data_IF_875185709255
#
_entry.id   IF_875185709255
#
_cell.length_a   1.000
_cell.length_b   1.000
_cell.length_c   1.000
_cell.angle_alpha   90.00
_cell.angle_beta   90.00
_cell.angle_gamma   90.00
#
_symmetry.space_group_name_H-M   'P 1'
#
loop_
_entity.id
_entity.type
_entity.pdbx_description
1 polymer ?
#
# COMPACT_ATOMS: atom_id res chain seq x y z
N UNK A 1 19.27 9.70 8.15
CA UNK A 1 20.35 9.34 6.85
C UNK A 1 21.53 9.39 7.77
N UNK A 2 21.79 10.52 8.25
CA UNK A 2 23.42 10.17 8.57
C UNK A 2 23.50 9.30 9.91
N UNK A 3 23.08 8.51 10.61
CA UNK A 3 22.76 7.28 11.65
C UNK A 3 23.26 6.46 10.50
N UNK A 4 22.76 5.94 10.14
CA UNK A 4 23.01 5.30 8.89
C UNK A 4 24.36 4.74 8.64
N UNK A 5 24.88 6.45 7.32
CA UNK A 5 26.42 6.46 7.17
C UNK A 5 27.48 6.34 8.16
N UNK A 6 26.93 6.45 9.77
CA UNK A 6 27.77 6.52 10.78
C UNK A 6 28.41 4.93 10.77
N UNK A 7 27.16 4.47 10.39
CA UNK A 7 27.32 2.74 10.64
C UNK A 7 27.84 2.36 9.32
N UNK A 8 28.31 2.67 8.46
CA UNK A 8 28.87 2.43 7.44
C UNK A 8 27.86 1.62 6.08
N UNK A 9 26.32 1.93 5.88
CA UNK A 9 25.48 2.15 5.22
C UNK A 9 25.68 2.49 3.82
N UNK A 10 25.90 1.86 2.53
CA UNK A 10 26.18 2.68 1.42
C UNK A 10 24.93 2.99 0.65
N UNK A 11 24.22 4.01 0.47
CA UNK A 11 23.58 4.54 -0.47
C UNK A 11 23.22 4.38 -1.97
N UNK A 12 22.38 3.37 -2.54
CA UNK A 12 22.33 3.45 -4.33
C UNK A 12 22.16 4.94 -4.71
N UNK A 13 22.40 5.55 -5.84
CA UNK A 13 22.36 6.68 -6.31
C UNK A 13 21.28 6.76 -7.49
N UNK A 14 20.12 5.79 -7.04
CA UNK A 14 19.33 5.54 -8.38
C UNK A 14 17.99 6.90 -7.66
N UNK A 15 17.32 7.40 -8.90
CA UNK A 15 16.51 8.24 -8.33
C UNK A 15 15.05 7.89 -8.42
N UNK A 16 14.94 7.26 -8.14
CA UNK A 16 13.02 6.58 -8.51
C UNK A 16 12.94 5.63 -7.08
N UNK A 17 13.32 5.33 -6.38
CA UNK A 17 12.77 4.17 -5.61
C UNK A 17 13.05 4.76 -4.23
N UNK A 18 12.73 3.44 -3.41
CA UNK A 18 13.02 3.47 -1.82
C UNK A 18 14.39 3.17 -1.44
N UNK A 19 14.75 3.68 -0.53
CA UNK A 19 16.16 3.82 0.19
C UNK A 19 16.37 2.48 0.06
N UNK A 20 17.17 1.52 -0.90
CA UNK A 20 17.50 0.47 0.04
C UNK A 20 19.64 0.73 0.40
N UNK A 21 19.58 0.14 1.54
CA UNK A 21 20.80 0.48 2.42
C UNK A 21 21.44 -1.07 2.42
N UNK A 22 22.57 -0.79 1.73
CA UNK A 22 23.51 -2.07 2.34
C UNK A 22 24.24 -1.83 3.21
N UNK A 23 24.46 -2.94 4.94
CA UNK A 23 24.95 -3.19 5.36
C UNK A 23 25.89 -4.61 5.05
N UNK A 24 27.02 -4.03 4.97
CA UNK A 24 27.82 -4.79 3.82
C UNK A 24 28.20 -6.46 4.77
N UNK A 25 28.82 -7.48 4.34
CA UNK A 25 29.17 -8.43 4.52
C UNK A 25 30.34 -9.08 3.41
N UNK A 26 31.49 -9.31 3.06
CA UNK A 26 32.08 -9.75 1.66
C UNK A 26 31.96 -10.90 1.33
N UNK A 27 31.37 -11.68 1.82
CA UNK A 27 30.70 -13.45 1.53
C UNK A 27 29.40 -13.62 2.38
N UNK A 28 28.74 -14.85 1.71
CA UNK A 28 27.74 -15.32 2.42
C UNK A 28 26.06 -14.89 2.47
N UNK A 29 25.14 -15.42 2.74
CA UNK A 29 24.25 -14.91 2.62
C UNK A 29 23.34 -13.56 2.51
N UNK A 30 22.62 -13.41 1.52
CA UNK A 30 22.23 -12.13 1.94
C UNK A 30 20.56 -11.95 2.19
N UNK A 31 20.49 -10.88 3.29
CA UNK A 31 19.24 -11.27 4.19
C UNK A 31 19.27 -9.71 3.90
N UNK A 32 17.22 -9.97 3.78
CA UNK A 32 16.91 -8.94 3.01
C UNK A 32 15.81 -8.36 4.70
N UNK A 33 15.78 -7.43 5.13
CA UNK A 33 14.71 -6.78 6.17
C UNK A 33 14.22 -5.46 5.49
N UNK A 34 12.76 -6.19 5.93
CA UNK A 34 12.05 -4.85 4.53
C UNK A 34 10.93 -3.99 6.05
N UNK A 35 10.72 -3.00 5.39
CA UNK A 35 10.24 -1.89 6.58
C UNK A 35 9.38 -0.87 5.95
N UNK A 36 7.99 -1.16 6.36
CA UNK A 36 6.82 -0.47 5.59
C UNK A 36 7.14 0.94 6.79
N UNK A 37 6.56 2.20 5.96
CA UNK A 37 6.43 3.48 6.67
C UNK A 37 6.03 4.53 5.83
N UNK A 38 5.19 4.04 4.85
CA UNK A 38 3.77 4.84 4.22
C UNK A 38 3.02 5.08 5.51
N UNK A 39 1.62 5.70 5.07
CA UNK A 39 0.61 6.50 6.58
C UNK A 39 -0.60 6.33 5.59
N UNK A 40 -1.57 5.77 6.41
CA UNK A 40 -3.31 6.12 5.94
C UNK A 40 -3.69 7.63 5.72
N UNK A 41 -4.41 7.92 4.64
CA UNK A 41 -5.15 9.24 4.79
C UNK A 41 -6.06 9.02 5.44
N UNK A 42 -6.14 10.56 6.05
CA UNK A 42 -7.66 10.71 6.95
C UNK A 42 -7.14 9.86 8.73
N UNK A 43 -5.83 9.29 8.82
CA UNK A 43 -5.84 8.75 10.23
C UNK A 43 -5.18 9.61 11.19
N UNK A 44 -4.83 11.13 10.43
CA UNK A 44 -3.84 11.92 11.49
C UNK A 44 -4.81 11.89 12.99
N UNK A 45 -3.78 11.40 14.03
CA UNK A 45 -4.57 11.51 15.54
C UNK A 45 -3.50 12.13 16.26
N UNK A 46 -4.01 12.50 17.61
CA UNK A 46 -3.23 12.72 18.66
C UNK A 46 -2.29 11.51 19.60
N UNK A 47 -2.03 11.90 20.65
CA UNK A 47 -1.89 10.77 21.73
C UNK A 47 -2.92 10.80 22.69
N UNK A 48 -4.15 10.28 21.97
CA UNK A 48 -5.14 10.13 22.66
C UNK A 48 -5.76 9.01 22.82
N UNK A 49 -6.70 8.42 23.53
CA UNK A 49 -7.73 7.41 23.07
C UNK A 49 -8.66 7.56 22.62
N UNK A 50 -9.81 8.54 22.53
CA UNK A 50 -10.49 9.51 22.02
C UNK A 50 -9.62 9.55 19.94
N UNK A 51 -11.11 9.71 19.32
CA UNK A 51 -10.47 10.51 17.71
C UNK A 51 -10.39 12.07 18.41
N UNK A 52 -8.98 12.00 18.14
CA UNK A 52 -8.70 13.67 18.24
C UNK A 52 -7.68 13.76 17.12
N UNK A 53 -7.82 14.01 15.93
CA UNK A 53 -7.03 14.36 14.56
C UNK A 53 -6.22 15.89 14.58
N UNK A 54 -4.62 15.69 14.97
CA UNK A 54 -3.78 16.73 14.88
C UNK A 54 -4.32 17.93 13.96
N UNK A 55 -4.19 16.74 12.24
CA UNK A 55 -4.98 17.83 11.24
C UNK A 55 -6.12 16.89 10.79
N UNK A 56 -7.67 17.87 10.28
CA UNK A 56 -8.39 16.81 10.24
C UNK A 56 -7.98 16.33 8.47
N UNK A 57 -8.29 15.19 8.23
CA UNK A 57 -8.15 14.97 6.15
C UNK A 57 -6.48 14.55 6.32
N UNK A 58 -6.08 15.02 6.75
CA UNK A 58 -4.34 14.54 7.19
C UNK A 58 -3.97 12.62 7.50
N UNK A 59 -2.92 12.54 6.75
CA UNK A 59 -2.52 10.66 7.59
C UNK A 59 -2.25 10.95 8.39
N UNK A 60 -1.95 9.53 8.74
CA UNK A 60 -1.66 9.24 10.42
C UNK A 60 -1.51 7.65 10.45
N UNK A 61 -0.36 7.19 10.93
CA UNK A 61 -0.18 5.77 11.09
C UNK A 61 -1.25 4.76 12.34
N UNK A 62 -2.66 4.35 11.31
CA UNK A 62 -3.09 3.62 12.07
C UNK A 62 -2.62 1.91 11.69
N UNK A 63 -1.76 1.65 11.26
CA UNK A 63 -1.38 0.60 10.68
C UNK A 63 0.06 -0.05 11.23
N UNK A 64 1.15 1.20 11.82
CA UNK A 64 1.97 0.75 12.85
C UNK A 64 3.16 0.86 12.34
N UNK A 65 3.05 1.57 10.89
CA UNK A 65 4.34 1.31 10.03
C UNK A 65 5.67 2.21 10.66
N UNK A 66 5.25 3.58 11.36
CA UNK A 66 5.63 4.08 11.82
C UNK A 66 6.88 3.50 12.98
N UNK A 67 6.48 2.73 13.95
CA UNK A 67 7.18 1.48 14.18
C UNK A 67 8.34 0.40 13.78
N UNK A 68 7.57 0.03 12.21
CA UNK A 68 7.68 -1.02 11.74
C UNK A 68 9.18 -0.62 11.15
N UNK A 69 9.30 0.84 10.20
CA UNK A 69 10.00 1.01 9.45
C UNK A 69 11.30 0.99 10.12
N UNK A 70 10.98 1.70 11.30
CA UNK A 70 12.11 2.26 12.35
C UNK A 70 12.96 1.03 13.07
N UNK A 71 12.03 0.09 13.20
CA UNK A 71 12.60 -1.17 13.83
C UNK A 71 13.10 -2.06 13.09
N UNK A 72 12.65 -2.30 11.66
CA UNK A 72 13.40 -2.90 11.22
C UNK A 72 14.21 -2.54 10.80
N UNK A 73 14.63 -0.93 10.44
CA UNK A 73 16.06 -0.64 10.51
C UNK A 73 17.13 -1.01 11.16
N UNK A 74 16.93 -0.70 12.71
CA UNK A 74 17.50 -1.50 13.85
C UNK A 74 17.90 -2.67 14.28
N UNK A 75 16.94 -3.58 13.84
CA UNK A 75 16.88 -4.96 13.16
C UNK A 75 18.06 -5.12 12.50
N UNK A 76 17.90 -4.53 10.82
CA UNK A 76 19.48 -4.92 9.75
C UNK A 76 20.47 -3.62 10.69
N UNK A 77 20.93 -3.52 11.57
CA UNK A 77 21.94 -2.94 12.48
C UNK A 77 22.49 -4.17 13.18
N UNK A 78 21.72 -3.73 14.17
CA UNK A 78 21.43 -5.18 15.28
C UNK A 78 22.25 -6.91 14.36
N UNK A 79 21.90 -7.27 13.78
CA UNK A 79 21.91 -8.25 12.76
C UNK A 79 23.76 -8.27 12.26
N UNK A 80 23.79 -6.52 12.04
CA UNK A 80 24.88 -6.76 10.74
C UNK A 80 26.54 -6.83 11.75
N UNK A 81 26.18 -5.98 13.19
CA UNK A 81 26.79 -5.71 14.44
C UNK A 81 26.88 -7.47 14.74
N UNK A 82 25.94 -8.21 14.60
CA UNK A 82 26.21 -9.75 15.83
C UNK A 82 27.18 -10.43 14.61
N UNK A 83 26.77 -9.84 13.27
CA UNK A 83 27.85 -11.02 12.16
C UNK A 83 29.09 -10.69 12.58
N UNK A 84 29.73 -9.50 12.27
CA UNK A 84 30.43 -8.79 12.93
C UNK A 84 31.29 -9.65 13.86
N UNK A 85 30.72 -9.35 15.51
CA UNK A 85 31.03 -9.90 16.64
C UNK A 85 31.72 -11.86 16.53
N UNK A 86 30.61 -12.28 16.08
CA UNK A 86 30.83 -13.30 15.46
C UNK A 86 31.68 -14.00 14.53
N UNK A 87 32.28 -12.92 13.77
CA UNK A 87 33.10 -13.26 12.61
C UNK A 87 32.66 -13.86 11.84
N UNK A 88 31.40 -13.70 11.27
CA UNK A 88 30.67 -14.27 10.55
C UNK A 88 30.21 -13.57 9.19
N UNK A 89 30.57 -14.21 7.66
CA UNK A 89 30.16 -13.24 6.80
C UNK A 89 28.60 -13.33 6.12
N UNK A 90 27.95 -12.49 5.78
CA UNK A 90 27.05 -12.05 5.05
C UNK A 90 26.67 -10.78 4.53
N UNK A 91 25.60 -10.31 4.13
CA UNK A 91 24.96 -9.49 3.97
C UNK A 91 24.09 -9.03 4.36
N UNK A 92 23.43 -7.78 5.36
CA UNK A 92 22.46 -7.52 5.63
C UNK A 92 21.95 -5.99 4.30
N UNK A 93 20.84 -6.39 3.97
CA UNK A 93 20.04 -5.08 3.03
C UNK A 93 18.45 -4.57 4.15
N UNK A 94 18.98 -3.37 4.19
CA UNK A 94 17.52 -2.96 4.11
C UNK A 94 16.74 -2.54 3.39
N UNK A 95 16.03 -2.48 3.38
CA UNK A 95 14.48 -2.27 2.11
C UNK A 95 12.90 -1.13 2.81
N UNK A 96 13.21 0.04 2.72
CA UNK A 96 12.28 1.05 3.05
C UNK A 96 11.50 1.00 1.69
N UNK A 97 10.23 0.21 2.44
CA UNK A 97 8.90 -0.02 1.82
C UNK A 97 8.13 1.15 2.09
N UNK A 98 7.92 1.84 0.57
CA UNK A 98 6.79 2.52 0.37
C UNK A 98 5.76 2.06 -0.19
N UNK A 99 4.42 2.70 0.11
CA UNK A 99 3.10 2.69 -0.67
C UNK A 99 2.49 0.98 -0.60
N UNK A 100 2.88 0.67 0.94
CA UNK A 100 2.33 -0.43 1.26
C UNK A 100 1.24 -0.78 1.17
N UNK A 101 -0.25 0.79 1.51
CA UNK A 101 -1.46 0.55 1.91
C UNK A 101 -2.25 1.09 0.91
N UNK A 102 -1.09 1.16 -0.70
CA UNK A 102 -1.79 1.08 -2.04
C UNK A 102 -1.56 -0.33 -2.56
N UNK A 103 -1.07 -1.39 -1.61
CA UNK A 103 -0.60 -2.58 -1.96
C UNK A 103 0.54 -2.59 -3.60
N UNK A 104 0.99 -1.69 -4.21
CA UNK A 104 1.52 -1.28 -5.10
C UNK A 104 3.02 -1.28 -5.28
N UNK A 105 4.26 -0.46 -3.80
CA UNK A 105 4.96 -0.37 -3.45
C UNK A 105 6.24 -1.50 -3.50
N UNK A 106 6.12 -2.40 -2.90
CA UNK A 106 6.87 -4.04 -2.97
C UNK A 106 6.50 -4.59 -4.05
N UNK A 107 5.34 -4.77 -4.65
CA UNK A 107 5.33 -5.25 -6.45
C UNK A 107 6.15 -4.40 -6.88
N UNK A 108 5.65 -3.40 -7.24
CA UNK A 108 7.07 -1.83 -8.07
C UNK A 108 8.27 -2.57 -8.15
N UNK A 109 8.77 -2.55 -6.54
CA UNK A 109 10.30 -3.17 -5.99
C UNK A 109 10.86 -4.22 -6.57
N UNK A 110 9.66 -5.49 -6.73
CA UNK A 110 10.42 -6.83 -6.93
C UNK A 110 10.82 -6.74 -8.95
N UNK A 111 9.60 -5.99 -9.57
CA UNK A 111 9.88 -5.43 -10.88
C UNK A 111 10.95 -4.83 -11.35
N UNK A 112 11.19 -3.94 -10.13
CA UNK A 112 12.42 -3.20 -10.77
C UNK A 112 13.93 -4.25 -10.47
N UNK A 113 13.87 -5.50 -9.39
CA UNK A 113 14.63 -5.68 -9.31
C UNK A 113 15.43 -5.65 -7.91
N UNK A 114 14.74 -5.14 -7.01
CA UNK A 114 15.04 -4.70 -5.84
C UNK A 114 16.05 -6.16 -5.23
N UNK A 115 15.07 -6.97 -5.10
CA UNK A 115 15.12 -7.64 -4.05
C UNK A 115 15.89 -9.24 -4.65
N UNK A 116 16.88 -9.02 -6.24
CA UNK A 116 17.43 -9.67 -6.77
C UNK A 116 18.67 -10.26 -5.96
N UNK A 117 19.16 -11.05 -5.90
CA UNK A 117 20.74 -11.70 -5.20
C UNK A 117 19.93 -11.78 -3.40
N UNK A 118 18.86 -11.54 -3.62
CA UNK A 118 18.15 -11.51 -1.58
C UNK A 118 17.81 -13.05 -1.52
N UNK A 119 18.53 -14.19 -0.90
CA UNK A 119 18.64 -15.19 -0.62
C UNK A 119 17.41 -15.85 0.04
N UNK A 120 17.00 -14.33 1.65
CA UNK A 120 16.13 -14.86 2.61
C UNK A 120 15.61 -13.12 2.74
N UNK A 121 14.13 -12.90 3.07
CA UNK A 121 13.45 -11.70 3.23
C UNK A 121 12.34 -11.73 4.38
N UNK A 122 12.58 -10.66 5.54
CA UNK A 122 12.11 -10.87 6.55
C UNK A 122 11.44 -9.32 6.55
N UNK A 123 10.10 -9.92 7.06
CA UNK A 123 9.64 -8.66 7.59
C UNK A 123 9.03 -8.81 8.84
N UNK A 124 7.91 -8.01 9.48
CA UNK A 124 6.71 -8.33 10.49
C UNK A 124 6.35 -7.34 10.44
N UNK A 125 4.94 -7.32 11.06
CA UNK A 125 3.69 -6.30 11.50
C UNK A 125 3.28 -6.23 12.59
N UNK A 126 2.78 -5.23 13.29
CA UNK A 126 2.44 -4.99 14.57
C UNK A 126 0.46 -6.11 14.49
N UNK A 127 0.81 -6.81 15.47
CA UNK A 127 -0.56 -7.73 15.63
C UNK A 127 -0.66 -7.83 16.76
N UNK A 128 -2.04 -8.41 17.41
CA UNK A 128 -2.70 -8.71 18.24
C UNK A 128 -1.41 -10.24 19.34
N UNK A 129 -0.52 -10.94 18.39
CA UNK A 129 -0.16 -12.07 18.67
C UNK A 129 1.29 -11.79 18.46
N UNK A 130 2.25 -12.52 19.19
CA UNK A 130 3.69 -12.60 18.94
C UNK A 130 3.96 -14.08 17.85
N UNK A 131 4.13 -14.01 16.66
CA UNK A 131 3.94 -15.59 15.87
C UNK A 131 4.70 -15.48 14.91
N UNK A 132 4.86 -16.60 13.98
CA UNK A 132 5.25 -16.19 12.81
C UNK A 132 4.65 -17.12 11.98
N UNK A 133 3.82 -16.25 10.86
CA UNK A 133 2.76 -16.42 9.92
C UNK A 133 3.04 -17.24 8.88
N UNK A 134 2.57 -18.28 8.71
CA UNK A 134 2.72 -19.06 7.56
C UNK A 134 1.38 -19.11 6.65
N UNK A 135 1.16 -17.92 5.90
CA UNK A 135 -0.56 -17.45 5.13
C UNK A 135 -0.12 -17.12 3.58
N UNK A 136 -1.55 -17.89 2.85
CA UNK A 136 -1.39 -17.12 1.56
C UNK A 136 -1.80 -16.10 1.20
N UNK A 137 -1.35 -14.94 0.57
CA UNK A 137 -2.45 -14.07 0.54
C UNK A 137 -2.88 -13.81 -0.84
N UNK A 138 -3.74 -13.23 -0.94
CA UNK A 138 -4.82 -13.28 -2.19
C UNK A 138 -4.10 -12.26 -3.19
N UNK A 139 -3.90 -12.35 -4.31
CA UNK A 139 -3.47 -11.30 -4.88
C UNK A 139 -4.79 -10.47 -5.42
N UNK A 140 -4.12 -8.97 -5.93
CA UNK A 140 -5.01 -7.47 -6.00
C UNK A 140 -4.53 -7.09 -7.53
N UNK A 141 -6.34 -6.74 -7.88
CA UNK A 141 -6.05 -5.94 -8.97
C UNK A 141 -6.90 -4.70 -8.80
N UNK A 142 -6.67 -3.64 -9.16
CA UNK A 142 -7.51 -2.24 -8.62
C UNK A 142 -7.44 -1.60 -9.92
N UNK A 143 -9.16 -1.44 -10.26
CA UNK A 143 -9.14 -0.58 -11.62
C UNK A 143 -10.30 0.91 -11.28
N UNK A 144 -10.20 2.23 -11.78
CA UNK A 144 -10.53 2.90 -11.93
C UNK A 144 -11.29 3.46 -13.31
N UNK A 145 -12.88 3.09 -13.05
CA UNK A 145 -13.92 3.64 -14.50
C UNK A 145 -14.60 4.90 -14.22
N UNK A 146 -14.16 5.58 -15.23
CA UNK A 146 -14.72 7.16 -15.49
C UNK A 146 -15.88 7.17 -16.61
N UNK A 147 -16.97 7.47 -16.08
CA UNK A 147 -18.03 7.51 -17.13
C UNK A 147 -18.63 8.92 -17.44
N UNK A 148 -18.76 9.03 -18.63
CA UNK A 148 -18.84 10.49 -18.69
C UNK A 148 -20.33 10.88 -19.56
N UNK A 149 -21.26 11.61 -18.91
CA UNK A 149 -22.42 11.78 -19.51
C UNK A 149 -22.77 13.33 -20.04
N UNK A 150 -24.11 13.46 -20.07
CA UNK A 150 -24.79 14.66 -20.97
C UNK A 150 -26.01 14.72 -20.25
N UNK A 151 -25.53 16.42 -19.83
CA UNK A 151 -26.56 17.29 -18.74
C UNK A 151 -27.99 17.98 -19.65
N UNK A 152 -28.87 17.36 -19.34
CA UNK A 152 -30.12 18.27 -19.67
C UNK A 152 -30.99 18.63 -18.48
N UNK A 153 -31.75 19.46 -18.24
CA UNK A 153 -32.44 20.12 -17.42
C UNK A 153 -33.89 19.12 -17.20
N UNK A 154 -33.64 18.60 -15.82
CA UNK A 154 -34.78 17.63 -15.32
C UNK A 154 -35.99 17.44 -15.92
N UNK A 155 -36.82 18.67 -15.83
CA UNK A 155 -37.85 19.11 -15.82
C UNK A 155 -38.76 19.39 -17.41
N UNK A 156 -37.70 19.86 -18.19
CA UNK A 156 -38.01 20.57 -19.51
C UNK A 156 -37.89 20.03 -20.32
N UNK A 157 -36.07 19.12 -20.24
CA UNK A 157 -36.07 17.50 -21.68
C UNK A 157 -35.21 16.82 -20.79
N UNK A 158 -35.62 16.32 -20.14
CA UNK A 158 -34.70 15.06 -19.72
C UNK A 158 -34.47 13.96 -20.47
N UNK A 159 -35.27 13.59 -21.76
CA UNK A 159 -34.95 12.94 -22.58
C UNK A 159 -33.07 13.28 -23.44
N UNK A 160 -32.95 14.64 -23.22
CA UNK A 160 -32.07 15.08 -24.08
C UNK A 160 -30.53 14.95 -23.21
N UNK A 161 -30.70 14.06 -21.84
CA UNK A 161 -29.54 13.87 -20.60
C UNK A 161 -28.93 12.37 -21.09
N UNK A 162 -28.14 11.94 -20.64
CA UNK A 162 -27.51 11.21 -20.79
C UNK A 162 -26.53 10.96 -18.52
N UNK A 163 -27.09 9.87 -18.08
CA UNK A 163 -26.72 10.34 -16.15
C UNK A 163 -25.40 9.80 -16.25
N UNK A 164 -24.50 10.21 -16.30
CA UNK A 164 -23.19 9.11 -15.86
C UNK A 164 -23.27 8.16 -14.50
N UNK A 165 -23.91 9.08 -13.57
CA UNK A 165 -24.02 8.32 -12.20
C UNK A 165 -24.74 7.03 -12.20
N UNK A 166 -25.89 7.32 -13.16
CA UNK A 166 -26.96 5.96 -13.58
C UNK A 166 -26.10 4.67 -14.57
N UNK A 167 -24.54 4.87 -14.97
CA UNK A 167 -23.90 3.93 -15.39
C UNK A 167 -23.29 3.62 -14.42
N UNK A 168 -22.57 4.13 -13.29
CA UNK A 168 -21.84 4.02 -12.33
C UNK A 168 -23.09 2.99 -11.37
N UNK A 169 -24.32 3.72 -11.16
CA UNK A 169 -24.81 2.43 -10.25
C UNK A 169 -25.13 1.11 -10.78
N UNK A 170 -25.60 0.99 -12.32
CA UNK A 170 -25.91 -0.22 -12.87
C UNK A 170 -24.55 -1.01 -12.97
N UNK A 171 -23.16 -0.59 -13.30
CA UNK A 171 -22.23 -1.25 -12.68
C UNK A 171 -21.79 -1.61 -11.23
N UNK A 172 -22.52 -1.16 -10.75
CA UNK A 172 -22.40 -1.65 -9.27
C UNK A 172 -23.28 -2.35 -8.66
N UNK A 173 -24.66 -2.46 -9.46
CA UNK A 173 -25.57 -3.77 -9.24
C UNK A 173 -25.13 -4.66 -10.20
N UNK A 174 -24.49 -4.74 -10.99
CA UNK A 174 -23.56 -6.10 -11.87
C UNK A 174 -22.59 -6.79 -11.03
N UNK A 175 -21.81 -5.88 -10.55
CA UNK A 175 -20.61 -6.30 -9.43
C UNK A 175 -21.47 -7.04 -8.22
N UNK A 176 -22.08 -6.38 -7.57
CA UNK A 176 -23.38 -7.13 -6.68
C UNK A 176 -23.59 -8.80 -6.79
N UNK A 177 -23.96 -8.72 -8.28
CA UNK A 177 -24.98 -10.44 -8.45
C UNK A 177 -23.75 -10.78 -9.21
N UNK A 178 -22.67 -10.20 -9.46
CA UNK A 178 -21.25 -11.34 -9.94
C UNK A 178 -21.08 -12.25 -8.84
N UNK A 179 -21.17 -11.47 -7.22
CA UNK A 179 -20.90 -11.59 -5.97
C UNK A 179 -21.44 -13.20 -5.83
N UNK A 180 -22.29 -13.57 -6.67
CA UNK A 180 -22.62 -14.60 -6.47
C UNK A 180 -22.54 -16.11 -7.32
N UNK A 181 -21.23 -15.38 -8.29
CA UNK A 181 -20.65 -16.46 -8.99
C UNK A 181 -19.44 -16.71 -9.15
N UNK A 182 -18.68 -15.92 -7.58
CA UNK A 182 -17.30 -16.06 -7.23
C UNK A 182 -16.83 -16.85 -6.27
N UNK A 183 -15.75 -17.79 -6.17
CA UNK A 183 -15.32 -18.26 -4.95
C UNK A 183 -15.17 -18.17 -3.95
N UNK A 184 -15.70 -18.65 -3.02
CA UNK A 184 -15.21 -17.87 -1.25
C UNK A 184 -14.55 -17.30 -0.80
N UNK A 185 -12.85 -17.97 -1.59
CA UNK A 185 -11.85 -16.95 -1.51
C UNK A 185 -11.66 -15.58 -1.71
N UNK A 186 -12.07 -15.22 -3.41
CA UNK A 186 -12.15 -14.10 -3.36
C UNK A 186 -13.22 -13.00 -3.15
N UNK A 187 -12.88 -11.76 -3.24
CA UNK A 187 -13.82 -10.75 -2.39
C UNK A 187 -13.36 -9.34 -3.80
N UNK A 188 -14.81 -8.65 -4.24
CA UNK A 188 -14.80 -7.94 -5.15
C UNK A 188 -15.52 -6.40 -3.98
N UNK A 189 -14.52 -5.19 -4.17
CA UNK A 189 -15.51 -4.11 -3.50
C UNK A 189 -15.14 -3.21 -4.33
N UNK A 190 -16.17 -1.93 -4.41
CA UNK A 190 -16.08 -0.82 -5.12
C UNK A 190 -16.44 0.31 -4.29
N UNK A 191 -15.93 1.64 -4.66
CA UNK A 191 -15.93 2.94 -3.64
C UNK A 191 -16.62 3.70 -4.76
N UNK A 192 -17.48 4.94 -4.49
CA UNK A 192 -17.71 6.01 -5.03
C UNK A 192 -16.77 7.30 -4.82
N UNK A 193 -15.84 7.53 -6.11
CA UNK A 193 -14.78 8.50 -5.89
C UNK A 193 -15.88 10.22 -6.30
N UNK A 194 -15.61 10.95 -5.62
CA UNK A 194 -16.15 12.37 -5.60
C UNK A 194 -16.73 12.60 -6.98
N UNK A 195 -17.95 12.90 -7.32
CA UNK A 195 -18.22 13.47 -8.50
C UNK A 195 -18.09 15.06 -8.46
N UNK A 196 -18.22 16.05 -9.28
CA UNK A 196 -17.83 16.92 -9.34
C UNK A 196 -19.65 17.57 -10.21
N UNK A 197 -20.73 17.75 -9.48
CA UNK A 197 -21.71 18.72 -9.87
C UNK A 197 -23.05 18.53 -8.92
N UNK A 198 -23.64 19.88 -8.70
CA UNK A 198 -24.47 19.97 -8.02
C UNK A 198 -25.98 19.29 -7.93
N UNK A 199 -26.80 18.93 -7.22
CA UNK A 199 -27.89 18.29 -7.22
C UNK A 199 -29.06 18.13 -8.57
N UNK A 200 -28.82 19.25 -9.00
CA UNK A 200 -29.94 20.18 -10.46
C UNK A 200 -29.59 18.87 -11.44
N UNK A 201 -28.46 18.77 -11.75
CA UNK A 201 -28.02 18.69 -13.15
C UNK A 201 -27.43 17.24 -13.07
N UNK A 202 -27.81 16.13 -14.16
CA UNK A 202 -27.23 14.58 -14.15
C UNK A 202 -25.65 14.49 -14.13
N UNK A 203 -24.93 13.93 -13.75
CA UNK A 203 -23.60 14.21 -13.33
C UNK A 203 -23.31 14.32 -14.92
N UNK A 204 -21.75 14.76 -15.19
CA UNK A 204 -21.31 14.36 -16.33
C UNK A 204 -20.33 13.71 -16.24
N UNK A 205 -19.46 13.30 -15.17
CA UNK A 205 -18.47 12.10 -14.93
C UNK A 205 -19.04 11.47 -13.34
N UNK A 206 -19.20 9.86 -13.72
CA UNK A 206 -19.29 9.21 -12.67
C UNK A 206 -17.92 8.61 -12.52
N UNK A 207 -17.60 8.12 -11.52
CA UNK A 207 -15.88 7.27 -11.21
C UNK A 207 -16.23 6.47 -10.12
N UNK A 208 -16.14 5.03 -10.74
CA UNK A 208 -16.18 4.10 -9.43
C UNK A 208 -14.81 3.25 -9.50
N UNK A 209 -14.37 3.02 -7.79
CA UNK A 209 -13.15 2.15 -7.96
C UNK A 209 -13.41 0.62 -7.51
N UNK A 210 -13.14 -0.44 -8.65
CA UNK A 210 -13.57 -1.22 -8.21
C UNK A 210 -12.63 -2.03 -7.91
N UNK A 211 -11.96 -3.03 -6.86
CA UNK A 211 -11.07 -3.36 -6.00
C UNK A 211 -11.23 -4.98 -6.04
N UNK A 212 -10.89 -5.65 -6.67
CA UNK A 212 -10.40 -7.52 -6.55
C UNK A 212 -9.75 -8.22 -6.36
N UNK A 213 -9.96 -8.97 -5.49
CA UNK A 213 -8.89 -9.67 -4.49
C UNK A 213 -9.18 -11.27 -4.85
N UNK A 214 -8.46 -11.90 -5.48
CA UNK A 214 -8.37 -13.50 -5.50
C UNK A 214 -7.37 -13.97 -4.33
N UNK A 215 -7.63 -15.62 -4.16
CA UNK A 215 -6.76 -16.05 -3.55
C UNK A 215 -6.23 -17.34 -4.75
N UNK A 216 -4.93 -17.66 -4.44
CA UNK A 216 -4.68 -18.92 -5.26
C UNK A 216 -4.31 -20.04 -4.67
#
# INVERSE_FOLDING_TARGET
MDFLRERGASLPRKRACPPLLWLNGDRGPVIGILGEYDALGGLSQAVSAAKEPLREGEPGHGCGHNLLGVYSMLAACAVKETLAAEGKSGTVRYYGCTAEEQLTGKAEMAKLGYFDGTDVSITWHPWDVSTVTHSTMTALFSAEFHFTGRSAHAGTSPEAGHSALDAVELMNVGANYLREHMVDQDRLHYMLLPTGAGAQYRSRRGRVLVLRAFAE
#
